data_IF_357622416403
#
_entry.id   IF_357622416403
#
_cell.length_a   1.000
_cell.length_b   1.000
_cell.length_c   1.000
_cell.angle_alpha   90.00
_cell.angle_beta   90.00
_cell.angle_gamma   90.00
#
_symmetry.space_group_name_H-M   'P 1'
#
loop_
_entity.id
_entity.type
_entity.pdbx_description
1 polymer ?
#
# COMPACT_ATOMS: atom_id res chain seq x y z
N UNK A 1 5.77 6.46 -57.87
CA UNK A 1 5.68 5.55 -56.56
C UNK A 1 7.07 5.18 -56.29
N UNK A 2 7.37 6.31 -55.33
CA UNK A 2 8.82 6.00 -54.66
C UNK A 2 8.79 5.30 -53.40
N UNK A 3 8.98 4.05 -53.19
CA UNK A 3 8.96 3.14 -51.84
C UNK A 3 10.38 3.31 -51.08
N UNK A 4 10.36 4.37 -50.11
CA UNK A 4 11.72 4.57 -49.41
C UNK A 4 11.78 2.85 -48.35
N UNK A 5 12.75 2.55 -47.76
CA UNK A 5 12.73 1.93 -46.91
C UNK A 5 12.97 2.41 -45.63
N UNK A 6 12.07 2.21 -44.43
CA UNK A 6 12.36 2.73 -42.97
C UNK A 6 13.57 1.84 -42.27
N UNK A 7 14.47 2.43 -41.64
CA UNK A 7 15.58 2.28 -41.09
C UNK A 7 15.17 1.28 -39.89
N UNK A 8 15.84 0.37 -39.81
CA UNK A 8 15.50 -1.49 -39.10
C UNK A 8 16.27 -1.35 -37.75
N UNK A 9 17.25 -0.35 -37.05
CA UNK A 9 17.50 -0.21 -36.29
C UNK A 9 17.55 1.24 -34.98
N UNK A 10 16.69 0.76 -34.14
CA UNK A 10 16.86 1.61 -32.62
C UNK A 10 17.88 1.98 -32.28
N UNK A 11 18.25 3.26 -32.63
CA UNK A 11 19.68 3.80 -31.86
C UNK A 11 19.26 4.04 -30.10
N UNK A 12 19.81 2.94 -29.27
CA UNK A 12 19.64 2.71 -28.57
C UNK A 12 20.04 4.54 -27.75
N UNK A 13 19.03 5.01 -27.28
CA UNK A 13 19.43 6.27 -26.62
C UNK A 13 20.16 6.17 -25.02
N UNK A 14 21.46 6.13 -25.03
CA UNK A 14 22.10 6.35 -23.77
C UNK A 14 21.82 6.80 -22.65
N UNK A 15 20.47 7.45 -22.99
CA UNK A 15 19.82 8.49 -21.65
C UNK A 15 18.71 7.70 -21.00
N UNK A 16 19.01 6.66 -20.51
CA UNK A 16 18.24 6.41 -19.89
C UNK A 16 19.34 6.19 -18.24
N UNK A 17 18.77 7.14 -17.17
CA UNK A 17 19.70 7.40 -16.28
C UNK A 17 20.50 5.87 -15.79
N UNK A 18 21.49 6.27 -15.46
CA UNK A 18 22.06 4.80 -15.10
C UNK A 18 21.64 5.10 -13.56
N UNK A 19 20.73 3.77 -12.97
CA UNK A 19 20.62 3.24 -11.83
C UNK A 19 21.73 3.02 -11.04
N UNK A 20 22.29 4.78 -9.90
CA UNK A 20 23.49 4.63 -9.72
C UNK A 20 23.40 3.50 -8.51
N UNK A 21 23.95 2.08 -8.77
CA UNK A 21 24.14 1.51 -7.36
C UNK A 21 23.94 1.69 -5.89
N UNK A 22 24.31 3.07 -5.95
CA UNK A 22 23.97 3.78 -4.57
C UNK A 22 22.75 4.46 -4.57
N UNK A 23 21.89 4.08 -3.82
CA UNK A 23 20.73 5.11 -3.74
C UNK A 23 20.64 6.30 -3.02
N UNK A 24 20.16 7.11 -4.05
CA UNK A 24 20.15 8.74 -3.42
C UNK A 24 19.16 8.31 -2.11
N UNK A 25 19.55 8.36 -1.16
CA UNK A 25 18.85 8.24 0.16
C UNK A 25 17.56 9.93 0.43
N UNK A 26 17.81 10.63 -0.25
CA UNK A 26 16.97 11.54 -0.25
C UNK A 26 16.50 12.72 -1.84
N UNK A 27 14.73 12.32 -1.62
CA UNK A 27 14.47 13.54 -2.83
C UNK A 27 15.14 14.49 -2.94
N UNK A 28 15.96 15.67 -2.00
CA UNK A 28 16.83 16.67 -2.39
C UNK A 28 18.05 16.47 -3.00
N UNK A 29 18.69 15.10 -2.77
CA UNK A 29 19.56 14.63 -3.60
C UNK A 29 19.81 14.17 -4.89
N UNK A 30 18.08 13.69 -4.99
CA UNK A 30 17.26 13.65 -6.56
C UNK A 30 17.38 14.92 -7.38
N UNK A 31 16.57 15.79 -6.59
CA UNK A 31 16.77 16.98 -7.25
C UNK A 31 17.82 17.97 -7.48
N UNK A 32 19.04 17.58 -6.81
CA UNK A 32 20.35 17.83 -7.09
C UNK A 32 20.91 17.20 -8.14
N UNK A 33 20.95 16.19 -8.27
CA UNK A 33 21.66 15.29 -9.53
C UNK A 33 20.89 15.80 -10.74
N UNK A 34 19.62 16.16 -10.67
CA UNK A 34 18.77 16.24 -12.34
C UNK A 34 19.26 17.70 -12.20
N UNK A 35 19.32 18.99 -11.44
CA UNK A 35 20.37 19.42 -11.68
C UNK A 35 21.61 19.71 -12.15
N UNK A 36 21.77 18.94 -12.02
CA UNK A 36 23.73 18.66 -11.79
C UNK A 36 23.75 18.18 -13.68
N UNK A 37 23.20 17.30 -14.18
CA UNK A 37 23.36 16.81 -15.28
C UNK A 37 22.42 18.07 -16.35
N UNK A 38 21.25 18.73 -15.74
CA UNK A 38 20.87 19.71 -16.78
C UNK A 38 22.22 20.57 -16.51
N UNK A 39 22.98 20.94 -15.80
CA UNK A 39 23.68 21.86 -15.92
C UNK A 39 24.43 21.25 -17.34
N UNK A 40 25.29 20.19 -16.98
CA UNK A 40 26.19 19.31 -17.85
C UNK A 40 25.81 19.70 -19.47
N UNK A 41 24.42 19.12 -19.69
CA UNK A 41 23.93 18.94 -20.92
C UNK A 41 24.00 20.47 -21.52
N UNK A 42 24.00 21.67 -20.40
CA UNK A 42 24.18 22.90 -21.00
C UNK A 42 25.32 23.02 -21.38
N UNK A 43 26.47 22.49 -20.23
CA UNK A 43 27.82 23.17 -20.85
C UNK A 43 28.22 22.21 -21.79
N UNK A 44 27.68 21.49 -22.54
CA UNK A 44 27.78 20.65 -23.71
C UNK A 44 27.41 21.03 -24.76
N UNK A 45 25.74 21.98 -25.02
CA UNK A 45 25.35 22.79 -25.38
C UNK A 45 26.44 23.47 -26.21
N UNK A 46 27.28 24.19 -25.52
CA UNK A 46 27.73 24.98 -25.35
C UNK A 46 28.70 24.69 -26.08
N UNK A 47 29.34 23.27 -26.47
CA UNK A 47 30.42 23.13 -27.04
C UNK A 47 31.81 22.75 -26.47
N UNK A 48 31.40 22.35 -24.78
CA UNK A 48 32.70 22.63 -24.16
C UNK A 48 33.22 21.34 -24.29
N UNK A 49 34.52 21.09 -24.44
CA UNK A 49 35.33 19.80 -24.43
C UNK A 49 34.69 19.24 -23.07
N UNK A 50 35.00 17.79 -22.67
CA UNK A 50 34.59 17.09 -21.14
C UNK A 50 35.73 17.60 -20.79
N UNK A 51 37.24 17.81 -21.00
CA UNK A 51 37.87 18.31 -20.17
C UNK A 51 37.57 19.68 -19.63
N UNK A 52 37.29 20.71 -20.30
CA UNK A 52 37.01 22.11 -19.83
C UNK A 52 35.68 21.87 -19.13
N UNK A 53 34.75 20.74 -19.33
CA UNK A 53 33.95 20.63 -18.33
C UNK A 53 34.30 20.07 -16.75
N UNK A 54 35.20 19.35 -16.98
CA UNK A 54 35.86 19.07 -15.70
C UNK A 54 36.51 19.99 -15.13
N UNK A 55 37.37 20.91 -15.56
CA UNK A 55 38.28 21.94 -14.83
C UNK A 55 37.73 23.03 -14.63
N UNK A 56 36.45 23.23 -15.37
CA UNK A 56 35.16 24.17 -14.58
C UNK A 56 34.12 23.58 -13.14
N UNK A 57 34.55 22.39 -13.27
CA UNK A 57 33.82 21.74 -11.96
C UNK A 57 34.77 21.61 -10.90
N UNK A 58 36.11 20.99 -11.22
CA UNK A 58 36.95 21.26 -9.99
C UNK A 58 37.02 22.59 -9.74
N UNK A 59 37.18 23.69 -10.62
CA UNK A 59 37.09 24.85 -9.89
C UNK A 59 36.24 25.42 -9.40
N UNK A 60 34.76 25.47 -9.60
CA UNK A 60 33.49 25.58 -8.24
C UNK A 60 33.64 24.76 -7.35
N UNK A 61 34.31 23.59 -7.40
CA UNK A 61 34.44 22.47 -6.44
C UNK A 61 35.29 22.95 -5.36
N UNK A 62 36.38 24.07 -5.77
CA UNK A 62 37.62 24.53 -4.71
C UNK A 62 38.78 23.43 -4.90
N UNK A 63 38.69 22.52 -5.85
CA UNK A 63 40.07 21.43 -5.79
C UNK A 63 41.01 21.94 -6.93
N UNK A 64 40.96 22.90 -7.04
CA UNK A 64 42.11 23.74 -8.15
C UNK A 64 43.44 24.05 -7.21
N UNK A 65 43.33 24.44 -6.33
CA UNK A 65 44.38 24.86 -5.05
C UNK A 65 45.03 23.94 -4.90
N UNK A 66 44.94 22.21 -5.17
CA UNK A 66 45.79 21.46 -4.95
C UNK A 66 46.12 20.83 -6.11
N UNK A 67 46.07 21.55 -7.47
CA UNK A 67 47.01 20.93 -8.50
C UNK A 67 47.72 22.47 -8.98
N UNK A 68 49.22 22.47 -7.47
CA UNK A 68 50.25 24.09 -7.57
C UNK A 68 51.14 23.06 -8.91
N UNK A 69 51.06 21.96 -9.65
CA UNK A 69 52.12 21.82 -10.62
C UNK A 69 51.68 22.27 -12.13
N UNK A 70 50.65 22.80 -12.30
CA UNK A 70 50.31 24.03 -13.34
C UNK A 70 50.44 25.23 -13.30
N UNK A 71 51.34 25.81 -14.47
CA UNK A 71 51.40 27.37 -14.43
C UNK A 71 49.98 28.24 -14.16
N UNK A 72 50.00 29.02 -13.23
CA UNK A 72 48.73 29.51 -12.86
C UNK A 72 48.25 30.43 -14.07
N UNK A 73 49.23 30.74 -14.32
CA UNK A 73 48.32 31.50 -15.75
C UNK A 73 47.78 30.94 -17.08
N UNK A 74 47.92 29.83 -17.63
CA UNK A 74 47.91 29.21 -18.45
C UNK A 74 45.97 28.44 -18.04
N UNK A 75 46.22 28.24 -16.50
CA UNK A 75 45.02 27.72 -16.15
C UNK A 75 44.16 28.57 -16.03
N UNK A 76 44.34 29.48 -15.86
CA UNK A 76 43.37 31.12 -15.26
C UNK A 76 43.19 31.63 -16.80
N UNK A 77 43.95 31.46 -17.93
CA UNK A 77 43.93 31.85 -18.85
C UNK A 77 42.45 30.79 -19.72
N UNK A 78 42.60 29.66 -19.22
CA UNK A 78 42.17 28.79 -20.16
C UNK A 78 40.34 28.42 -19.31
N UNK A 79 40.52 28.93 -18.26
CA UNK A 79 39.04 29.38 -17.41
C UNK A 79 38.32 30.32 -17.92
N UNK A 80 39.32 31.46 -17.91
CA UNK A 80 38.87 32.87 -18.45
C UNK A 80 37.99 32.27 -19.97
N UNK A 81 38.88 31.80 -20.91
CA UNK A 81 38.42 31.65 -22.18
C UNK A 81 37.03 30.34 -22.09
N UNK A 82 36.74 29.98 -20.76
CA UNK A 82 35.65 28.71 -20.73
C UNK A 82 34.81 29.77 -19.90
N UNK A 83 34.40 30.99 -18.89
CA UNK A 83 33.64 31.87 -18.66
C UNK A 83 33.31 33.04 -19.67
N UNK A 84 33.89 32.90 -20.30
CA UNK A 84 33.64 33.73 -21.88
C UNK A 84 32.62 33.13 -22.93
N UNK A 85 33.23 31.95 -23.54
CA UNK A 85 32.10 30.78 -24.08
C UNK A 85 30.50 30.81 -23.41
N UNK A 86 30.47 30.52 -21.91
CA UNK A 86 29.44 30.56 -21.23
C UNK A 86 28.76 31.78 -21.57
N UNK A 87 29.55 32.90 -20.91
CA UNK A 87 28.87 34.46 -21.10
C UNK A 87 27.95 34.54 -22.11
N UNK A 88 28.76 34.16 -23.64
CA UNK A 88 28.49 34.81 -24.85
C UNK A 88 26.95 33.24 -25.08
N UNK A 89 27.34 31.98 -25.16
CA UNK A 89 25.79 31.36 -24.98
C UNK A 89 24.98 31.90 -24.29
N UNK A 90 24.85 32.36 -23.28
CA UNK A 90 23.50 32.85 -22.78
C UNK A 90 23.26 34.06 -23.28
N UNK A 91 23.75 35.00 -23.75
CA UNK A 91 23.83 36.38 -24.28
C UNK A 91 23.34 35.97 -26.14
N UNK A 92 23.36 34.98 -26.26
CA UNK A 92 22.68 34.51 -27.75
C UNK A 92 21.56 33.91 -28.05
N UNK A 93 20.87 33.00 -26.28
CA UNK A 93 20.03 32.30 -25.91
C UNK A 93 19.11 33.63 -25.81
N UNK A 94 19.01 34.54 -25.37
CA UNK A 94 17.81 35.73 -24.97
C UNK A 94 17.68 36.56 -26.26
N UNK A 95 18.47 36.44 -27.70
CA UNK A 95 18.14 37.04 -28.92
C UNK A 95 17.11 36.38 -29.70
N UNK A 96 17.45 35.20 -29.56
CA UNK A 96 16.65 34.44 -31.26
C UNK A 96 15.12 33.97 -30.83
N UNK A 97 14.45 34.80 -31.39
CA UNK A 97 13.08 34.39 -31.29
C UNK A 97 12.66 34.18 -32.73
N UNK A 98 13.01 33.01 -33.28
CA UNK A 98 12.14 32.40 -34.22
C UNK A 98 12.40 31.09 -34.47
N UNK A 99 11.19 30.30 -34.43
CA UNK A 99 10.56 28.78 -35.09
C UNK A 99 11.25 27.70 -34.29
N UNK A 100 10.31 26.63 -34.14
CA UNK A 100 10.02 25.68 -33.57
C UNK A 100 9.88 25.15 -32.33
N UNK A 101 8.64 25.00 -31.26
CA UNK A 101 9.02 24.60 -30.00
C UNK A 101 8.84 23.03 -30.24
N UNK A 102 10.01 22.20 -29.61
CA UNK A 102 10.47 21.08 -28.90
C UNK A 102 11.10 21.30 -27.69
N UNK A 103 10.44 20.52 -26.60
CA UNK A 103 10.92 20.12 -25.85
C UNK A 103 10.96 21.12 -24.66
N UNK A 104 10.47 21.36 -23.66
CA UNK A 104 10.83 21.16 -22.25
C UNK A 104 11.33 22.72 -21.12
N UNK A 105 10.74 23.45 -21.49
CA UNK A 105 11.05 24.57 -20.65
C UNK A 105 9.99 24.51 -19.11
N UNK A 106 10.30 23.19 -18.38
CA UNK A 106 10.04 22.71 -16.96
C UNK A 106 9.87 23.75 -16.02
N UNK A 107 9.52 24.99 -16.56
CA UNK A 107 8.67 26.01 -15.26
C UNK A 107 7.65 25.56 -14.96
N UNK A 108 7.43 24.83 -14.07
CA UNK A 108 6.43 24.71 -13.80
C UNK A 108 4.50 23.75 -14.36
N UNK A 109 4.82 22.80 -14.50
CA UNK A 109 3.91 22.05 -15.13
C UNK A 109 3.03 21.74 -13.58
N UNK A 110 3.29 22.25 -12.55
CA UNK A 110 2.71 21.40 -11.19
C UNK A 110 1.86 23.04 -11.11
N UNK A 111 2.34 24.64 -11.59
CA UNK A 111 1.45 25.83 -11.41
C UNK A 111 0.36 25.34 -12.78
N UNK A 112 0.50 25.13 -13.75
CA UNK A 112 0.06 25.06 -14.63
C UNK A 112 -1.05 23.92 -14.83
N UNK A 113 -1.03 22.69 -14.13
CA UNK A 113 -2.24 22.08 -13.31
C UNK A 113 -2.75 22.40 -12.68
N UNK A 114 -2.44 23.30 -11.51
CA UNK A 114 -3.60 24.28 -10.92
C UNK A 114 -4.50 25.18 -11.25
N UNK A 115 -3.98 25.99 -12.69
CA UNK A 115 -4.99 26.71 -13.15
C UNK A 115 -5.83 26.30 -14.48
N UNK A 116 -5.20 24.65 -15.04
CA UNK A 116 -6.27 24.43 -16.16
C UNK A 116 -6.39 22.63 -15.64
N UNK A 117 -7.13 21.86 -15.18
CA UNK A 117 -7.10 20.23 -14.82
C UNK A 117 -6.81 19.91 -16.55
N UNK A 118 -6.21 19.11 -16.66
CA UNK A 118 -5.90 18.04 -17.52
C UNK A 118 -7.31 17.66 -18.18
N UNK A 119 -8.29 18.75 -19.26
CA UNK A 119 -9.21 17.46 -19.43
C UNK A 119 -8.33 16.34 -20.89
N UNK A 120 -8.99 15.11 -20.15
CA UNK A 120 -8.48 13.86 -21.02
C UNK A 120 -9.28 13.79 -22.30
N UNK A 121 -10.81 14.60 -21.85
CA UNK A 121 -11.89 14.03 -23.00
C UNK A 121 -12.19 15.55 -23.87
N UNK A 122 -12.48 15.37 -24.83
CA UNK A 122 -13.06 16.35 -25.61
C UNK A 122 -14.35 17.40 -25.50
N UNK A 123 -14.33 18.30 -25.56
CA UNK A 123 -14.90 19.46 -25.15
C UNK A 123 -16.35 19.48 -25.15
N UNK A 124 -17.52 19.33 -24.17
CA UNK A 124 -18.57 18.89 -24.24
C UNK A 124 -18.63 17.46 -23.42
N UNK A 125 -17.92 15.84 -22.90
CA UNK A 125 -17.87 15.30 -22.57
C UNK A 125 -18.01 15.28 -21.10
N UNK A 126 -19.75 14.74 -20.59
CA UNK A 126 -19.28 14.79 -19.22
C UNK A 126 -18.54 14.82 -17.87
N UNK A 127 -17.51 13.99 -18.63
CA UNK A 127 -16.51 13.55 -17.52
C UNK A 127 -15.56 14.89 -17.06
N UNK A 128 -15.76 15.71 -18.11
CA UNK A 128 -15.35 16.76 -18.05
C UNK A 128 -15.79 18.22 -16.66
N UNK A 129 -16.89 17.51 -16.61
CA UNK A 129 -17.90 18.22 -15.10
C UNK A 129 -18.03 18.05 -14.06
N UNK A 130 -17.17 16.48 -13.75
CA UNK A 130 -17.14 15.99 -12.68
C UNK A 130 -16.98 16.85 -11.40
N UNK A 131 -15.98 17.96 -11.57
CA UNK A 131 -16.31 18.38 -10.40
C UNK A 131 -17.49 19.55 -10.01
N UNK A 132 -17.71 19.57 -10.86
CA UNK A 132 -19.36 20.30 -10.67
C UNK A 132 -20.55 19.67 -10.05
N UNK A 133 -20.63 18.16 -11.11
CA UNK A 133 -21.18 17.37 -10.01
C UNK A 133 -21.15 16.86 -8.70
N UNK A 134 -19.83 16.95 -8.25
CA UNK A 134 -18.94 16.27 -7.43
C UNK A 134 -19.73 17.69 -6.13
N UNK A 135 -19.60 18.85 -6.19
CA UNK A 135 -20.45 20.00 -5.81
C UNK A 135 -21.72 20.28 -5.72
N UNK A 136 -22.54 19.55 -6.36
CA UNK A 136 -24.02 19.13 -6.76
C UNK A 136 -24.40 18.46 -6.00
N UNK A 137 -23.44 17.57 -5.83
CA UNK A 137 -24.06 16.24 -5.02
C UNK A 137 -23.27 16.06 -3.75
N UNK A 138 -22.13 16.50 -3.69
CA UNK A 138 -21.47 16.39 -2.34
C UNK A 138 -20.99 18.15 -1.41
N UNK A 139 -21.29 18.92 -2.04
CA UNK A 139 -21.38 19.96 -1.94
C UNK A 139 -21.80 20.66 -0.31
N UNK A 140 -22.69 20.15 0.09
CA UNK A 140 -23.33 20.34 1.97
C UNK A 140 -22.73 19.64 2.92
N UNK A 141 -21.94 18.81 2.05
CA UNK A 141 -21.46 17.43 2.59
C UNK A 141 -19.35 18.75 3.44
N UNK A 142 -19.28 19.29 2.39
CA UNK A 142 -17.82 20.05 2.72
C UNK A 142 -18.30 20.86 3.69
N UNK A 143 -19.51 22.04 3.86
CA UNK A 143 -19.86 22.92 4.73
C UNK A 143 -19.76 22.12 6.37
N UNK A 144 -20.26 21.06 6.18
CA UNK A 144 -20.91 20.03 7.91
C UNK A 144 -20.11 19.45 8.59
N UNK A 145 -18.69 19.15 7.66
CA UNK A 145 -16.84 18.30 8.23
C UNK A 145 -16.47 19.16 9.12
N UNK A 146 -17.08 19.29 11.13
CA UNK A 146 -17.35 19.88 11.35
C UNK A 146 -15.26 19.63 11.66
N UNK A 147 -14.50 20.32 12.19
CA UNK A 147 -12.78 20.34 12.00
C UNK A 147 -12.59 18.92 12.71
N UNK A 148 -11.60 17.84 12.61
CA UNK A 148 -11.24 17.05 13.35
C UNK A 148 -10.98 17.28 14.78
N UNK A 149 -10.48 18.56 15.17
CA UNK A 149 -10.57 18.79 16.68
C UNK A 149 -11.30 18.95 16.94
N UNK A 150 -12.87 19.83 16.86
CA UNK A 150 -14.16 19.64 17.27
C UNK A 150 -14.75 18.10 17.25
N UNK A 151 -14.62 17.53 16.41
CA UNK A 151 -15.17 16.27 16.18
C UNK A 151 -14.52 15.47 17.58
N UNK A 152 -12.96 15.30 17.68
CA UNK A 152 -12.28 14.68 19.20
C UNK A 152 -12.51 14.91 20.26
N UNK A 153 -12.94 16.18 20.76
CA UNK A 153 -13.72 16.88 21.73
C UNK A 153 -14.61 16.90 21.66
N UNK A 154 -15.77 16.49 20.77
CA UNK A 154 -17.40 16.01 21.25
C UNK A 154 -16.79 14.23 21.38
N UNK A 155 -16.14 13.52 20.71
CA UNK A 155 -16.19 11.91 21.43
C UNK A 155 -15.61 12.20 22.70
N UNK A 156 -14.40 12.86 23.14
CA UNK A 156 -13.98 12.63 24.34
C UNK A 156 -14.76 13.26 25.43
N UNK A 157 -16.25 13.92 25.23
CA UNK A 157 -17.21 14.57 26.14
C UNK A 157 -17.95 13.66 26.10
N UNK A 158 -18.73 12.51 24.99
CA UNK A 158 -19.22 11.51 24.88
C UNK A 158 -18.65 10.15 25.54
N UNK A 159 -17.89 10.04 25.19
CA UNK A 159 -17.22 8.97 26.04
C UNK A 159 -17.01 9.41 27.97
N UNK A 160 -16.58 10.57 28.01
CA UNK A 160 -17.14 10.71 29.92
C UNK A 160 -18.16 10.95 30.15
N UNK A 161 -19.29 10.99 28.95
CA UNK A 161 -20.72 11.12 29.43
C UNK A 161 -20.85 9.60 29.91
N UNK A 162 -20.61 8.70 29.30
CA UNK A 162 -20.70 7.33 28.71
C UNK A 162 -20.30 6.90 30.22
N UNK A 163 -19.14 7.30 30.78
CA UNK A 163 -18.77 6.58 31.81
C UNK A 163 -19.33 7.25 33.00
N UNK A 164 -19.66 8.12 33.11
CA UNK A 164 -20.46 8.80 34.33
C UNK A 164 -22.06 7.94 34.37
N UNK A 165 -22.49 7.67 33.44
CA UNK A 165 -23.72 6.87 33.30
C UNK A 165 -23.41 5.42 33.29
N UNK A 166 -22.44 4.86 33.29
CA UNK A 166 -22.00 3.26 33.46
C UNK A 166 -21.88 3.39 34.99
N UNK A 167 -21.25 4.59 35.45
CA UNK A 167 -20.48 4.42 36.75
C UNK A 167 -21.65 4.70 37.62
N UNK A 168 -22.88 5.39 37.14
CA UNK A 168 -24.32 5.37 38.22
C UNK A 168 -24.57 4.03 37.94
N UNK A 169 -24.84 3.12 37.07
CA UNK A 169 -25.70 1.99 37.07
C UNK A 169 -24.84 1.04 38.00
N UNK A 170 -23.59 1.55 37.99
CA UNK A 170 -22.69 0.48 38.80
C UNK A 170 -22.84 0.55 40.72
N UNK A 171 -23.43 2.14 40.82
CA UNK A 171 -23.57 1.99 41.97
C UNK A 171 -25.06 1.51 42.55
N UNK A 172 -26.07 1.38 41.64
CA UNK A 172 -27.43 1.20 41.55
C UNK A 172 -27.81 -0.55 41.85
N UNK A 173 -26.06 -1.56 41.86
CA UNK A 173 -26.50 -2.26 42.31
C UNK A 173 -26.02 -2.58 43.59
N UNK A 174 -26.99 -2.80 44.53
CA UNK A 174 -26.92 -3.19 45.72
C UNK A 174 -26.45 -4.74 46.00
N UNK A 175 -25.43 -4.64 46.96
CA UNK A 175 -24.98 -6.19 47.53
C UNK A 175 -26.25 -6.01 48.79
N UNK A 176 -26.60 -7.12 48.90
CA UNK A 176 -27.97 -7.74 49.60
C UNK A 176 -27.04 -7.96 51.07
N UNK A 177 -27.11 -7.13 52.00
CA UNK A 177 -26.91 -7.87 53.47
C UNK A 177 -28.64 -7.72 54.00
N UNK A 178 -28.63 -9.01 54.49
CA UNK A 178 -30.35 -9.26 55.23
C UNK A 178 -29.97 -7.77 56.62
N UNK A 179 -31.28 -6.91 57.30
CA UNK A 179 -32.29 -7.29 58.30
C UNK A 179 -33.38 -6.23 57.95
N UNK A 180 -34.56 -6.61 58.31
CA UNK A 180 -35.56 -5.91 58.74
C UNK A 180 -36.05 -4.66 58.30
N UNK A 181 -37.56 -4.69 57.83
CA UNK A 181 -39.06 -4.34 58.30
C UNK A 181 -39.03 -2.64 58.40
N UNK A 182 -39.45 -1.95 57.68
CA UNK A 182 -40.83 -1.32 58.10
C UNK A 182 -41.39 -0.61 56.41
N UNK A 183 -43.10 -0.79 56.52
CA UNK A 183 -43.42 0.14 55.17
C UNK A 183 -43.93 1.35 54.85
N UNK A 184 -44.39 1.53 53.48
CA UNK A 184 -45.10 2.76 53.00
C UNK A 184 -44.58 3.17 51.67
N UNK A 185 -45.21 3.40 50.64
CA UNK A 185 -46.26 2.98 50.16
C UNK A 185 -45.87 3.55 48.60
N UNK A 186 -47.18 3.07 47.70
CA UNK A 186 -47.31 3.49 46.09
C UNK A 186 -46.31 3.66 44.88
N UNK A 187 -46.55 3.65 43.97
CA UNK A 187 -48.10 3.63 42.92
C UNK A 187 -47.67 3.35 41.67
N UNK A 188 -48.70 2.07 41.03
CA UNK A 188 -48.82 1.61 39.67
C UNK A 188 -47.81 2.78 38.36
N UNK A 189 -47.26 1.66 37.76
CA UNK A 189 -46.88 1.80 36.08
C UNK A 189 -46.70 -0.31 36.30
N UNK A 190 -47.31 -0.49 36.94
CA UNK A 190 -47.78 -1.85 36.50
C UNK A 190 -48.95 -1.41 35.72
N UNK A 191 -47.94 -1.55 34.16
CA UNK A 191 -49.26 -2.01 33.05
C UNK A 191 -48.71 -3.45 32.20
N UNK A 192 -49.45 -4.30 32.57
CA UNK A 192 -49.94 -5.95 32.53
C UNK A 192 -50.49 -5.20 31.11
N UNK A 193 -49.82 -5.45 29.96
CA UNK A 193 -50.28 -6.90 28.57
C UNK A 193 -49.78 -6.01 27.32
N UNK A 194 -49.51 -7.47 26.71
CA UNK A 194 -48.45 -7.60 25.43
C UNK A 194 -49.10 -7.12 23.80
N UNK A 195 -48.21 -7.06 23.21
CA UNK A 195 -48.50 -7.11 21.62
C UNK A 195 -47.61 -8.64 20.94
N UNK A 196 -48.14 -9.43 20.93
CA UNK A 196 -47.76 -10.66 20.29
C UNK A 196 -47.72 -10.56 19.23
N UNK A 197 -46.85 -10.36 18.16
CA UNK A 197 -46.48 -10.37 16.65
C UNK A 197 -45.12 -9.43 16.57
N UNK A 198 -44.55 -10.32 15.42
CA UNK A 198 -44.32 -11.12 14.36
C UNK A 198 -42.99 -11.58 14.01
N UNK A 199 -42.48 -13.17 14.04
CA UNK A 199 -41.39 -13.38 13.20
C UNK A 199 -41.46 -12.75 12.03
N UNK A 200 -40.56 -12.40 11.42
CA UNK A 200 -39.81 -12.38 10.25
C UNK A 200 -38.58 -11.30 9.78
N UNK A 201 -37.40 -11.37 9.83
CA UNK A 201 -36.28 -10.72 8.77
C UNK A 201 -34.85 -11.54 9.27
N UNK A 202 -34.28 -12.16 8.11
CA UNK A 202 -33.14 -12.05 7.90
C UNK A 202 -32.09 -11.85 9.36
N UNK A 203 -30.91 -13.23 9.14
CA UNK A 203 -29.62 -13.24 9.34
C UNK A 203 -29.12 -12.24 9.46
N UNK A 204 -28.85 -11.06 10.04
CA UNK A 204 -27.15 -10.36 10.29
C UNK A 204 -27.06 -10.32 11.41
N UNK A 205 -25.47 -10.83 11.66
CA UNK A 205 -25.36 -10.90 12.74
C UNK A 205 -25.40 -9.56 13.58
N UNK A 206 -26.20 -9.71 14.77
CA UNK A 206 -26.01 -8.73 15.75
C UNK A 206 -24.83 -8.50 16.14
N UNK A 207 -24.07 -7.22 15.63
CA UNK A 207 -22.77 -7.09 16.23
C UNK A 207 -23.00 -6.90 18.32
N UNK A 208 -22.91 -7.91 18.81
CA UNK A 208 -23.48 -7.91 20.43
C UNK A 208 -22.35 -6.77 20.89
N UNK A 209 -22.97 -5.53 20.84
CA UNK A 209 -22.12 -4.13 21.26
C UNK A 209 -21.75 -4.67 22.97
N UNK A 210 -21.04 -5.67 23.28
CA UNK A 210 -20.85 -6.65 24.38
C UNK A 210 -19.45 -6.72 24.88
N UNK A 211 -18.94 -7.32 25.59
CA UNK A 211 -17.59 -7.95 26.06
C UNK A 211 -17.69 -9.08 24.96
N UNK A 212 -16.42 -9.07 24.08
CA UNK A 212 -16.42 -10.40 23.69
C UNK A 212 -16.37 -11.54 24.19
N UNK A 213 -17.06 -12.64 23.74
CA UNK A 213 -17.35 -13.98 24.53
C UNK A 213 -15.78 -14.36 24.19
N UNK A 214 -15.34 -14.98 25.66
CA UNK A 214 -13.67 -15.44 25.66
C UNK A 214 -13.98 -17.02 24.74
N UNK A 215 -12.84 -17.03 24.40
CA UNK A 215 -12.25 -18.49 23.87
C UNK A 215 -11.82 -19.16 24.58
N UNK A 216 -12.59 -20.61 24.62
CA UNK A 216 -11.91 -21.58 26.01
C UNK A 216 -10.79 -22.31 24.80
N UNK A 217 -10.36 -23.17 25.52
CA UNK A 217 -9.40 -24.13 25.07
C UNK A 217 -9.06 -25.18 26.18
N UNK A 218 -8.68 -26.40 25.61
CA UNK A 218 -8.41 -27.62 26.15
C UNK A 218 -7.19 -28.36 25.62
N UNK A 219 -6.21 -29.31 26.35
CA UNK A 219 -5.07 -30.22 25.41
C UNK A 219 -5.58 -31.06 25.56
N UNK A 220 -5.86 -31.94 24.66
CA UNK A 220 -6.34 -33.30 24.10
C UNK A 220 -5.06 -33.72 23.59
N UNK A 221 -4.37 -35.11 23.48
CA UNK A 221 -3.87 -35.87 22.85
C UNK A 221 -2.60 -35.00 22.30
N UNK A 222 -1.84 -34.15 23.09
CA UNK A 222 -0.67 -32.90 23.43
C UNK A 222 -0.74 -32.13 22.75
N UNK A 223 -2.35 -31.54 21.87
CA UNK A 223 -2.42 -30.73 21.03
C UNK A 223 -3.85 -29.70 21.95
N UNK A 224 -3.37 -28.44 21.86
CA UNK A 224 -4.09 -27.06 21.96
C UNK A 224 -5.34 -27.10 21.04
N UNK A 225 -6.42 -27.42 21.33
CA UNK A 225 -7.83 -27.87 21.00
C UNK A 225 -9.20 -26.81 21.29
N UNK A 226 -9.68 -25.84 20.36
CA UNK A 226 -10.43 -25.30 20.60
C UNK A 226 -11.91 -25.83 20.90
N UNK A 227 -12.29 -24.74 22.22
CA UNK A 227 -13.98 -25.40 22.75
C UNK A 227 -14.93 -24.66 21.50
N UNK A 228 -15.97 -25.20 21.04
CA UNK A 228 -17.14 -24.29 20.95
C UNK A 228 -18.19 -25.02 21.21
N UNK A 229 -19.28 -24.48 21.55
CA UNK A 229 -20.76 -24.48 22.13
C UNK A 229 -21.27 -25.41 21.27
N UNK A 230 -21.78 -26.67 21.50
CA UNK A 230 -22.92 -27.01 20.74
C UNK A 230 -23.98 -26.80 20.78
N UNK A 231 -25.02 -26.36 20.10
CA UNK A 231 -25.79 -25.72 19.72
C UNK A 231 -26.99 -26.61 20.05
N UNK A 232 -28.25 -25.44 20.84
CA UNK A 232 -29.32 -27.38 21.07
C UNK A 232 -30.10 -27.97 20.14
N UNK A 233 -29.76 -27.27 18.84
CA UNK A 233 -30.63 -28.19 17.87
C UNK A 233 -29.78 -29.52 17.25
N UNK A 234 -28.55 -29.47 17.78
CA UNK A 234 -28.05 -30.91 17.20
C UNK A 234 -28.63 -32.12 17.70
N UNK A 235 -28.82 -31.72 19.71
CA UNK A 235 -29.53 -32.72 20.51
C UNK A 235 -30.42 -33.19 19.86
N UNK A 236 -31.20 -32.76 18.98
CA UNK A 236 -32.62 -33.47 18.68
C UNK A 236 -32.38 -34.60 17.71
N UNK A 237 -31.24 -35.03 17.37
CA UNK A 237 -31.14 -36.26 16.53
C UNK A 237 -30.12 -37.51 16.94
N UNK A 238 -29.74 -37.01 18.43
CA UNK A 238 -29.38 -38.40 19.06
C UNK A 238 -29.75 -38.61 20.65
N UNK A 239 -31.07 -39.03 20.65
CA UNK A 239 -31.40 -39.73 21.97
C UNK A 239 -32.00 -39.08 23.12
N UNK A 240 -33.04 -40.00 23.14
CA UNK A 240 -34.38 -39.72 23.96
C UNK A 240 -34.02 -40.57 25.47
N UNK A 241 -32.95 -39.65 26.04
CA UNK A 241 -32.95 -39.95 27.54
C UNK A 241 -33.21 -38.59 28.39
N UNK A 242 -34.64 -38.51 28.98
CA UNK A 242 -35.07 -37.68 30.29
C UNK A 242 -34.14 -38.24 31.13
N UNK A 243 -33.58 -36.65 31.61
CA UNK A 243 -33.25 -37.16 32.85
C UNK A 243 -32.53 -35.63 33.63
N UNK A 244 -33.18 -35.06 34.39
CA UNK A 244 -32.84 -33.95 35.83
C UNK A 244 -31.40 -33.23 35.65
N UNK A 245 -31.89 -32.64 35.10
CA UNK A 245 -31.47 -30.79 35.72
C UNK A 245 -29.79 -30.54 35.94
N UNK A 246 -28.70 -30.69 35.13
CA UNK A 246 -27.75 -29.65 35.66
C UNK A 246 -27.64 -28.87 33.90
N UNK A 247 -27.82 -27.94 33.44
CA UNK A 247 -27.45 -27.21 32.15
C UNK A 247 -25.97 -27.55 31.90
N UNK A 248 -25.70 -28.41 31.66
CA UNK A 248 -23.99 -28.20 31.35
C UNK A 248 -24.23 -27.76 29.60
N UNK A 249 -23.25 -26.39 29.82
CA UNK A 249 -22.91 -26.71 28.23
C UNK A 249 -21.64 -27.28 27.47
N UNK A 250 -22.37 -28.29 26.77
CA UNK A 250 -21.48 -29.08 26.40
C UNK A 250 -20.74 -28.49 25.05
N UNK A 251 -19.77 -28.98 25.27
CA UNK A 251 -18.74 -28.02 24.53
C UNK A 251 -17.86 -29.20 23.37
N UNK A 252 -17.89 -28.97 22.59
CA UNK A 252 -17.11 -29.50 21.04
C UNK A 252 -15.70 -29.17 21.13
N UNK A 253 -14.50 -29.93 20.76
CA UNK A 253 -13.59 -29.75 21.12
C UNK A 253 -12.67 -29.73 19.12
N UNK A 254 -12.52 -28.93 18.76
CA UNK A 254 -12.49 -28.41 17.25
C UNK A 254 -10.57 -28.40 16.86
N UNK A 255 -10.07 -28.95 16.37
CA UNK A 255 -9.05 -28.49 15.62
C UNK A 255 -8.68 -27.36 15.43
N UNK A 256 -7.37 -26.60 15.92
CA UNK A 256 -6.78 -25.47 15.41
C UNK A 256 -6.61 -25.50 13.49
N UNK A 257 -7.47 -25.05 13.01
CA UNK A 257 -7.74 -25.26 11.48
C UNK A 257 -6.53 -23.72 11.12
N UNK A 258 -5.39 -24.23 10.98
CA UNK A 258 -4.60 -23.25 10.51
C UNK A 258 -4.77 -22.47 9.00
N UNK A 259 -5.00 -21.01 9.40
CA UNK A 259 -5.95 -20.18 8.19
C UNK A 259 -5.32 -20.47 7.07
N UNK A 260 -5.55 -21.15 5.74
CA UNK A 260 -4.71 -21.25 4.45
C UNK A 260 -5.16 -19.93 3.87
N UNK A 261 -3.42 -19.18 4.01
CA UNK A 261 -4.12 -18.13 2.81
C UNK A 261 -3.92 -17.82 1.59
N UNK A 262 -4.88 -17.76 1.27
CA UNK A 262 -5.58 -17.79 -0.62
C UNK A 262 -4.57 -15.96 -0.92
N UNK A 263 -3.79 -15.59 -0.22
CA UNK A 263 -2.59 -14.95 -0.48
C UNK A 263 -1.74 -15.66 -1.23
N UNK A 264 -1.35 -16.79 -0.49
CA UNK A 264 0.21 -17.48 -0.89
C UNK A 264 0.33 -18.15 -2.67
N UNK A 265 -1.16 -18.48 -2.65
CA UNK A 265 -1.58 -18.95 -3.98
C UNK A 265 -1.19 -17.56 -4.79
N UNK A 266 -2.03 -16.91 -4.78
CA UNK A 266 -1.65 -15.59 -5.74
C UNK A 266 -0.12 -15.28 -5.93
N UNK A 267 0.40 -15.75 -4.78
CA UNK A 267 2.10 -14.90 -4.67
C UNK A 267 2.80 -16.49 -5.51
N UNK A 268 2.68 -17.79 -5.48
CA UNK A 268 3.26 -18.06 -6.69
C UNK A 268 2.91 -18.12 -8.18
N UNK A 269 1.36 -17.54 -8.30
CA UNK A 269 1.17 -16.97 -9.46
C UNK A 269 1.91 -15.77 -10.68
N UNK A 270 1.91 -14.67 -9.15
CA UNK A 270 2.96 -14.12 -9.31
C UNK A 270 4.64 -13.98 -10.06
N UNK A 271 5.20 -15.27 -9.22
CA UNK A 271 6.38 -15.18 -9.19
C UNK A 271 6.40 -16.55 -11.00
N UNK A 272 5.57 -16.34 -11.57
CA UNK A 272 6.04 -18.07 -12.44
C UNK A 272 6.36 -17.08 -13.59
N UNK A 273 7.22 -17.67 -14.21
CA UNK A 273 7.35 -17.27 -15.61
C UNK A 273 7.53 -18.18 -16.69
N UNK A 274 7.05 -17.67 -17.94
CA UNK A 274 7.04 -18.39 -18.93
C UNK A 274 8.10 -18.98 -19.55
N UNK A 275 7.77 -20.67 -20.09
CA UNK A 275 9.21 -20.85 -20.59
C UNK A 275 10.10 -20.09 -21.41
N UNK A 276 9.08 -19.30 -22.35
CA UNK A 276 10.24 -18.48 -23.60
C UNK A 276 11.30 -17.77 -22.97
N UNK A 277 10.48 -16.93 -21.98
CA UNK A 277 11.09 -16.15 -20.41
C UNK A 277 12.12 -16.90 -19.90
N UNK A 278 11.96 -17.97 -19.63
CA UNK A 278 13.30 -18.93 -18.63
C UNK A 278 14.30 -18.99 -19.60
N UNK A 279 14.09 -19.38 -20.80
CA UNK A 279 15.30 -19.83 -21.92
C UNK A 279 15.99 -18.94 -22.31
N UNK A 280 15.74 -17.81 -21.88
CA UNK A 280 16.39 -16.32 -22.21
C UNK A 280 17.53 -16.66 -21.38
N UNK A 281 17.43 -16.91 -20.44
CA UNK A 281 18.20 -17.10 -18.66
C UNK A 281 19.59 -18.17 -19.34
N UNK A 282 20.77 -17.72 -19.23
CA UNK A 282 21.58 -18.10 -19.65
C UNK A 282 22.28 -20.38 -19.04
N UNK A 283 21.39 -20.35 -17.53
CA UNK A 283 21.17 -21.56 -17.37
C UNK A 283 19.92 -22.26 -17.41
N UNK A 284 19.33 -21.84 -18.43
CA UNK A 284 18.13 -22.56 -18.79
C UNK A 284 17.99 -22.72 -19.74
N UNK A 285 19.09 -22.40 -20.56
CA UNK A 285 18.16 -22.51 -22.36
C UNK A 285 18.50 -23.94 -22.75
N UNK A 286 18.86 -24.71 -22.03
CA UNK A 286 18.67 -26.13 -22.35
C UNK A 286 16.98 -26.98 -21.69
N UNK A 287 17.12 -25.99 -21.18
CA UNK A 287 15.53 -26.53 -20.16
C UNK A 287 14.17 -26.82 -20.89
N UNK A 288 13.98 -28.33 -20.81
CA UNK A 288 12.33 -28.26 -21.31
C UNK A 288 11.56 -29.43 -20.34
N UNK A 289 10.10 -28.96 -20.52
CA UNK A 289 9.43 -29.60 -19.57
C UNK A 289 9.32 -31.16 -19.87
N UNK A 290 10.05 -32.61 -19.64
CA UNK A 290 10.13 -33.60 -19.81
C UNK A 290 8.53 -34.69 -19.70
N UNK A 291 9.04 -35.75 -19.90
CA UNK A 291 7.40 -36.20 -19.42
C UNK A 291 6.91 -36.36 -18.33
N UNK A 292 6.07 -36.36 -17.80
CA UNK A 292 4.77 -36.30 -17.07
C UNK A 292 5.19 -37.36 -16.14
N UNK A 293 5.72 -37.36 -14.98
CA UNK A 293 6.93 -38.50 -14.17
C UNK A 293 5.80 -38.59 -12.36
N UNK A 294 5.87 -39.15 -11.87
CA UNK A 294 5.06 -39.42 -10.29
C UNK A 294 6.54 -38.66 -9.85
N UNK A 295 7.90 -38.36 -9.83
CA UNK A 295 8.72 -38.07 -9.35
C UNK A 295 8.78 -36.34 -10.33
N UNK A 296 9.20 -35.94 -9.40
CA UNK A 296 9.63 -34.28 -10.08
C UNK A 296 11.17 -34.11 -9.00
N UNK A 297 12.31 -33.47 -10.14
CA UNK A 297 13.23 -33.10 -9.98
C UNK A 297 13.52 -31.82 -10.02
N UNK A 298 13.65 -31.32 -8.44
CA UNK A 298 14.24 -29.95 -8.24
C UNK A 298 15.66 -28.82 -8.86
N UNK A 299 15.81 -28.20 -9.16
CA UNK A 299 17.86 -27.96 -9.51
C UNK A 299 17.27 -26.39 -8.95
N UNK A 300 18.21 -25.08 -9.18
CA UNK A 300 18.59 -24.17 -8.22
C UNK A 300 17.68 -23.35 -7.65
N UNK A 301 17.44 -24.11 -6.35
CA UNK A 301 16.83 -24.53 -5.20
C UNK A 301 18.11 -23.11 -4.32
N UNK A 302 17.88 -21.82 -3.51
CA UNK A 302 18.32 -21.04 -2.71
C UNK A 302 19.08 -22.14 -1.49
N UNK A 303 20.43 -22.10 -0.78
CA UNK A 303 20.85 -23.11 -0.01
C UNK A 303 20.23 -22.82 1.17
N UNK A 304 19.45 -20.96 1.23
CA UNK A 304 18.74 -20.96 2.67
C UNK A 304 16.81 -22.21 2.78
N UNK A 305 16.38 -22.80 1.77
CA UNK A 305 15.18 -23.17 1.61
C UNK A 305 15.34 -24.48 2.48
N UNK A 306 15.13 -24.67 3.19
CA UNK A 306 14.47 -26.05 4.51
C UNK A 306 13.58 -26.38 3.39
N UNK A 307 13.58 -27.90 3.97
CA UNK A 307 12.63 -29.57 3.20
C UNK A 307 10.63 -28.61 4.00
N UNK A 308 10.74 -28.31 4.81
CA UNK A 308 9.48 -27.81 5.35
C UNK A 308 8.81 -26.60 4.52
N UNK A 309 9.28 -25.63 3.81
CA UNK A 309 8.92 -24.76 2.71
C UNK A 309 8.50 -25.04 1.59
N UNK A 310 9.13 -26.59 1.29
CA UNK A 310 8.98 -27.45 0.03
C UNK A 310 7.98 -27.90 0.24
N UNK A 311 7.63 -28.57 1.30
CA UNK A 311 6.96 -29.19 1.74
C UNK A 311 5.22 -28.48 1.69
N UNK A 312 5.45 -26.85 2.45
CA UNK A 312 4.09 -26.20 1.69
C UNK A 312 3.65 -26.15 0.61
N UNK A 313 5.08 -25.44 -0.34
CA UNK A 313 4.91 -25.25 -1.79
C UNK A 313 4.06 -26.59 -3.08
N UNK A 314 4.31 -27.54 -2.44
CA UNK A 314 3.73 -28.95 -3.07
C UNK A 314 2.52 -29.50 -2.20
N UNK A 315 2.55 -29.13 -1.24
CA UNK A 315 0.91 -29.78 -0.35
C UNK A 315 -0.48 -28.98 -1.08
N UNK A 316 -0.37 -28.18 -1.88
CA UNK A 316 -1.82 -27.43 -2.26
C UNK A 316 -1.57 -28.39 -3.36
N UNK A 317 -1.29 -29.34 -4.07
CA UNK A 317 -0.98 -30.41 -5.06
C UNK A 317 -1.27 -31.74 -4.68
N UNK A 318 -1.21 -32.11 -3.42
CA UNK A 318 -1.95 -33.12 -2.66
C UNK A 318 -3.73 -33.47 -2.95
N UNK A 319 -4.22 -31.92 -2.81
CA UNK A 319 -5.66 -32.27 -2.78
C UNK A 319 -6.16 -32.02 -4.04
N UNK A 320 -5.51 -31.62 -4.99
CA UNK A 320 -5.94 -31.78 -6.80
C UNK A 320 -5.95 -33.20 -7.03
N UNK A 321 -4.97 -34.04 -6.17
CA UNK A 321 -5.33 -35.87 -6.74
C UNK A 321 -6.04 -36.55 -5.70
N UNK A 322 -6.68 -36.05 -4.76
CA UNK A 322 -7.45 -37.10 -4.00
C UNK A 322 -8.86 -37.77 -4.81
#
# INVERSE_FOLDING_TARGET
MSTEPLPKEFEKTTEVLPFTKYGLQSFKEFKQAEKDLQNLECLKKIGLTSEEIKLYQDNEAGLLDQRKKVECSVLKSKLDSIYNRINESQNEAGSSKQEEPCSSKDTDIFERLQKQPITFYPEGHPMNEIKELEENLFGHLKTDIIPITKRRKILRHLERRKERILAQEKQLIPTIDHSSKVAKSGSLWDVKELPTRSQQSAEKEKQVMGPKQRQMYTIKDNKIVRLEPVNVEERMHENNVVNNGIEQQEFRAVDIVIPVNGAEEQLLEGTKMSVDDIRTIERFKDYEPGIPSKVLYLKNIAPSVGQEQLSLLFNQFQLENG
#
